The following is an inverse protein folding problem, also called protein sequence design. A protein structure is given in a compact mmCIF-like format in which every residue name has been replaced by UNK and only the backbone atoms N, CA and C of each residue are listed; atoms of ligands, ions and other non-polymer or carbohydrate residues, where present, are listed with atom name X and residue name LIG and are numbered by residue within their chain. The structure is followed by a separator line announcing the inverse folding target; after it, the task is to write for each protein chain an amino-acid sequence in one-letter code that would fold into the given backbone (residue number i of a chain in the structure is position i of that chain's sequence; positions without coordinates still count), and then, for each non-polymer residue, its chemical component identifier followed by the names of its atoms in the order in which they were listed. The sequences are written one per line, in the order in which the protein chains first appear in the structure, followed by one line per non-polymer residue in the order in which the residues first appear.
data_IF_838114264410
#
_entry.id   IF_838114264410
#
_cell.length_a   1.000
_cell.length_b   1.000
_cell.length_c   1.000
_cell.angle_alpha   90.00
_cell.angle_beta   90.00
_cell.angle_gamma   90.00
#
_symmetry.space_group_name_H-M   'P 1'
#
loop_
_entity.id
_entity.type
_entity.pdbx_description
1 polymer ?
#
# COMPACT_ATOMS: atom_id res chain seq x y z
N UNK A 1 -36.18 29.85 -17.03
CA UNK A 1 -37.02 29.63 -18.07
C UNK A 1 -37.49 27.96 -18.70
N UNK A 2 -38.44 27.49 -17.79
CA UNK A 2 -39.94 27.51 -18.65
C UNK A 2 -39.53 25.92 -19.79
N UNK A 3 -40.21 24.81 -18.96
CA UNK A 3 -41.04 24.31 -19.71
C UNK A 3 -41.44 23.61 -20.71
N UNK A 4 -41.78 22.72 -20.46
CA UNK A 4 -43.15 22.03 -21.10
C UNK A 4 -43.55 20.52 -21.55
N UNK A 5 -43.80 19.26 -20.77
CA UNK A 5 -44.74 19.28 -20.15
C UNK A 5 -45.82 18.41 -21.38
N UNK A 6 -45.90 16.84 -21.23
CA UNK A 6 -47.53 16.71 -21.37
C UNK A 6 -47.95 16.12 -22.65
N UNK A 7 -48.60 15.03 -22.29
CA UNK A 7 -49.72 14.51 -22.59
C UNK A 7 -50.00 13.69 -24.01
N UNK A 8 -50.16 12.47 -24.31
CA UNK A 8 -51.79 12.20 -25.25
C UNK A 8 -52.46 11.06 -24.98
N UNK A 9 -53.66 10.95 -24.59
CA UNK A 9 -54.37 10.12 -24.10
C UNK A 9 -55.07 9.18 -25.32
N UNK A 10 -55.51 7.95 -25.07
CA UNK A 10 -57.35 7.13 -25.37
C UNK A 10 -57.59 6.75 -26.73
N UNK A 11 -57.50 5.92 -26.96
CA UNK A 11 -58.93 5.36 -27.38
C UNK A 11 -59.95 4.09 -27.74
N UNK A 12 -59.88 3.02 -27.24
CA UNK A 12 -61.36 2.50 -27.39
C UNK A 12 -61.64 1.51 -28.72
N UNK A 13 -61.93 0.30 -28.64
CA UNK A 13 -62.77 -0.76 -29.66
C UNK A 13 -63.11 -2.36 -29.07
N UNK A 14 -64.49 -2.33 -29.05
CA UNK A 14 -64.95 -3.82 -28.35
C UNK A 14 -65.08 -4.66 -29.27
N UNK A 15 -65.05 -5.88 -28.61
CA UNK A 15 -65.75 -7.18 -29.29
C UNK A 15 -65.73 -8.34 -28.86
N UNK A 16 -66.53 -9.02 -28.02
CA UNK A 16 -66.85 -10.36 -27.86
C UNK A 16 -68.01 -10.82 -29.12
N UNK A 17 -67.77 -12.14 -28.96
CA UNK A 17 -67.57 -13.37 -27.77
C UNK A 17 -67.65 -14.88 -28.97
N UNK A 18 -67.39 -15.56 -28.05
CA UNK A 18 -67.74 -17.05 -28.26
C UNK A 18 -67.29 -17.82 -29.26
N UNK A 19 -66.39 -19.25 -28.37
CA UNK A 19 -67.08 -20.26 -28.90
C UNK A 19 -66.17 -21.42 -28.22
N UNK A 20 -67.00 -22.52 -27.35
CA UNK A 20 -65.91 -23.36 -26.56
C UNK A 20 -65.48 -24.61 -27.25
N UNK A 21 -64.54 -25.24 -26.48
CA UNK A 21 -63.46 -26.11 -26.87
C UNK A 21 -62.65 -26.74 -25.61
N UNK A 22 -63.21 -27.66 -24.98
CA UNK A 22 -62.08 -29.07 -24.98
C UNK A 22 -61.39 -28.79 -23.95
N UNK A 23 -61.56 -28.96 -22.54
CA UNK A 23 -60.25 -29.19 -21.50
C UNK A 23 -59.70 -30.45 -22.03
N UNK A 24 -58.29 -30.27 -22.05
CA UNK A 24 -57.33 -31.19 -21.75
C UNK A 24 -56.47 -30.89 -20.77
N UNK A 25 -56.30 -31.78 -19.72
CA UNK A 25 -55.40 -31.02 -18.28
C UNK A 25 -54.19 -31.96 -18.70
N UNK A 26 -53.35 -30.93 -18.89
CA UNK A 26 -51.94 -31.18 -19.02
C UNK A 26 -51.74 -30.97 -17.36
N UNK A 27 -51.01 -31.41 -16.86
CA UNK A 27 -50.15 -31.51 -15.32
C UNK A 27 -48.91 -30.97 -15.70
N UNK A 28 -48.84 -29.79 -15.60
CA UNK A 28 -47.43 -29.04 -15.52
C UNK A 28 -47.01 -29.16 -14.36
N UNK A 29 -45.79 -30.21 -14.29
CA UNK A 29 -44.87 -30.57 -13.10
C UNK A 29 -44.26 -29.08 -13.24
N UNK A 30 -44.62 -28.05 -12.23
CA UNK A 30 -43.42 -26.80 -11.34
C UNK A 30 -42.35 -27.21 -10.61
N UNK A 31 -41.25 -27.45 -11.35
CA UNK A 31 -39.99 -27.76 -11.00
C UNK A 31 -39.99 -27.02 -10.40
N UNK A 32 -39.98 -26.49 -8.80
CA UNK A 32 -39.59 -25.76 -7.82
C UNK A 32 -37.81 -25.90 -7.57
N UNK A 33 -37.05 -25.36 -8.61
CA UNK A 33 -35.55 -25.05 -8.12
C UNK A 33 -35.40 -23.87 -7.07
N UNK A 34 -35.41 -24.54 -5.94
CA UNK A 34 -34.84 -24.18 -4.69
C UNK A 34 -33.49 -23.16 -5.06
N UNK A 35 -33.59 -22.48 -5.63
CA UNK A 35 -32.15 -21.28 -5.66
C UNK A 35 -31.66 -21.13 -4.51
N UNK A 36 -30.89 -22.37 -3.67
CA UNK A 36 -29.96 -21.62 -2.37
C UNK A 36 -29.29 -20.90 -2.47
N UNK A 37 -29.60 -19.61 -2.23
CA UNK A 37 -28.98 -18.42 -1.84
C UNK A 37 -28.12 -18.35 -0.23
N UNK A 38 -26.93 -18.96 -0.64
CA UNK A 38 -26.32 -19.31 0.52
C UNK A 38 -25.90 -17.69 0.32
N UNK A 39 -25.86 -17.02 1.27
CA UNK A 39 -25.53 -15.05 1.64
C UNK A 39 -23.94 -15.77 1.70
N UNK A 40 -23.03 -15.20 0.73
CA UNK A 40 -21.41 -14.88 0.79
C UNK A 40 -21.50 -14.23 1.96
N UNK A 41 -21.11 -14.36 3.20
CA UNK A 41 -20.92 -14.05 3.97
C UNK A 41 -19.37 -13.85 3.77
N UNK A 42 -18.69 -12.88 3.02
CA UNK A 42 -17.46 -12.59 3.37
C UNK A 42 -16.66 -12.78 4.73
N UNK A 43 -16.37 -13.65 4.75
CA UNK A 43 -15.40 -13.96 6.27
C UNK A 43 -14.68 -12.83 6.21
N UNK A 44 -14.40 -11.61 7.17
CA UNK A 44 -13.59 -11.05 7.36
C UNK A 44 -12.63 -11.42 8.28
N UNK A 45 -11.32 -11.82 8.51
CA UNK A 45 -10.42 -12.14 9.11
C UNK A 45 -10.49 -11.40 10.45
N UNK A 46 -10.12 -12.01 11.21
CA UNK A 46 -9.74 -10.62 12.37
C UNK A 46 -7.73 -10.67 12.34
N UNK A 47 -7.39 -9.47 12.73
CA UNK A 47 -6.23 -9.14 12.81
C UNK A 47 -5.17 -9.64 14.23
N UNK A 48 -4.40 -10.39 13.95
CA UNK A 48 -3.77 -11.17 14.83
C UNK A 48 -2.13 -10.47 14.33
N UNK A 49 -1.22 -10.39 15.66
CA UNK A 49 0.02 -9.77 15.48
C UNK A 49 1.23 -10.54 16.46
N UNK A 50 2.21 -10.49 15.54
CA UNK A 50 3.36 -11.29 16.70
C UNK A 50 4.90 -10.43 16.40
N UNK A 51 5.57 -9.65 17.36
CA UNK A 51 6.38 -9.53 17.22
C UNK A 51 7.79 -10.58 17.29
N UNK A 52 8.61 -10.16 16.11
CA UNK A 52 9.80 -11.02 15.83
C UNK A 52 10.80 -10.08 15.59
N UNK A 53 12.57 -10.31 15.70
CA UNK A 53 13.43 -9.58 15.32
C UNK A 53 14.26 -11.01 14.41
N UNK A 54 14.08 -10.07 12.96
CA UNK A 54 15.04 -10.70 11.89
C UNK A 54 16.57 -10.05 12.36
N UNK A 55 17.55 -11.35 12.15
CA UNK A 55 18.89 -11.00 12.46
C UNK A 55 19.79 -11.50 11.08
N UNK A 56 20.30 -9.96 10.25
CA UNK A 56 21.26 -10.53 9.23
C UNK A 56 22.68 -10.37 9.83
N UNK A 57 23.13 -11.18 10.30
CA UNK A 57 24.22 -11.69 10.63
C UNK A 57 25.39 -10.91 9.61
N UNK A 58 24.88 -10.98 8.25
CA UNK A 58 26.13 -10.98 7.42
C UNK A 58 26.10 -9.49 7.26
N UNK A 59 25.20 -8.39 6.98
CA UNK A 59 25.12 -7.01 7.04
C UNK A 59 25.20 -6.32 8.87
N UNK A 60 25.21 -7.46 9.73
CA UNK A 60 25.23 -7.07 10.58
C UNK A 60 24.09 -5.86 11.29
N UNK A 61 22.79 -6.20 10.68
CA UNK A 61 21.65 -6.27 10.92
C UNK A 61 20.68 -6.49 11.67
N UNK A 62 20.09 -5.38 12.56
CA UNK A 62 18.73 -6.27 13.35
C UNK A 62 17.37 -5.37 12.74
N UNK A 63 16.07 -6.88 12.47
CA UNK A 63 15.20 -5.92 12.00
C UNK A 63 14.02 -6.05 12.86
N UNK A 64 14.18 -5.50 13.84
CA UNK A 64 12.83 -5.93 14.69
C UNK A 64 11.45 -5.19 13.95
N UNK A 65 10.31 -6.57 13.99
CA UNK A 65 9.28 -6.41 12.98
C UNK A 65 8.17 -6.93 13.57
N UNK A 66 7.06 -6.22 13.10
CA UNK A 66 5.43 -7.55 13.25
C UNK A 66 5.00 -7.89 12.22
N UNK A 67 4.73 -9.11 12.70
CA UNK A 67 3.93 -9.61 11.59
C UNK A 67 2.52 -9.53 12.13
N UNK A 68 1.60 -9.22 10.70
CA UNK A 68 0.12 -9.11 10.78
C UNK A 68 -0.38 -10.34 10.61
N UNK A 69 -1.49 -11.60 11.09
CA UNK A 69 -1.57 -12.44 10.07
C UNK A 69 -3.26 -12.11 10.03
N UNK A 70 -3.89 -13.27 9.70
CA UNK A 70 -5.28 -14.01 9.30
C UNK A 70 -5.17 -14.89 10.83
N UNK A 71 -6.52 -14.33 11.53
CA UNK A 71 -6.82 -15.66 12.78
C UNK A 71 -8.28 -15.86 12.78
N UNK A 72 -8.89 -16.40 12.88
CA UNK A 72 -10.33 -16.81 13.72
C UNK A 72 -11.02 -16.75 15.03
N UNK A 73 -9.58 -16.45 15.91
CA UNK A 73 -9.74 -15.85 17.56
C UNK A 73 -10.46 -14.97 17.12
N UNK A 74 -11.54 -14.80 18.12
CA UNK A 74 -12.71 -14.14 18.79
C UNK A 74 -12.37 -13.20 20.19
N UNK A 75 -10.93 -13.58 20.51
CA UNK A 75 -10.32 -13.19 21.80
C UNK A 75 -10.01 -11.88 22.10
N UNK A 76 -9.79 -11.14 23.50
CA UNK A 76 -9.83 -9.74 23.90
C UNK A 76 -8.71 -9.06 22.99
N UNK A 77 -8.65 -8.12 22.05
CA UNK A 77 -7.79 -7.30 21.41
C UNK A 77 -7.73 -6.20 22.19
N UNK A 78 -6.24 -6.02 21.54
CA UNK A 78 -5.89 -4.67 22.35
C UNK A 78 -5.15 -3.97 21.18
N UNK A 79 -5.21 -2.16 22.04
CA UNK A 79 -4.53 -1.18 20.70
C UNK A 79 -2.84 -1.55 20.64
N UNK A 80 -2.79 -1.67 19.14
CA UNK A 80 -1.19 -1.92 18.59
C UNK A 80 -1.46 -0.21 18.18
N UNK A 81 0.05 0.67 18.74
CA UNK A 81 0.37 1.70 18.28
C UNK A 81 -0.02 2.84 18.33
N UNK A 82 -0.99 2.97 19.61
CA UNK A 82 -2.26 4.20 20.14
C UNK A 82 -0.99 4.99 20.71
N UNK A 83 -0.69 6.19 20.20
CA UNK A 83 0.59 6.97 20.59
C UNK A 83 -0.28 8.62 21.38
N UNK A 84 0.28 9.54 21.25
CA UNK A 84 -0.58 10.91 21.08
C UNK A 84 -0.75 11.44 20.71
N UNK A 85 0.43 10.78 19.51
CA UNK A 85 -0.17 11.78 18.09
C UNK A 85 -0.89 10.77 16.64
N UNK A 86 -0.94 9.83 16.96
CA UNK A 86 -1.70 8.74 16.13
C UNK A 86 -2.52 7.49 16.99
N UNK A 87 -3.98 7.19 16.00
CA UNK A 87 -4.56 6.24 16.51
C UNK A 87 -3.96 5.07 16.29
N UNK A 88 -4.15 4.31 16.88
CA UNK A 88 -3.74 2.38 17.18
C UNK A 88 -4.97 1.91 16.26
N UNK A 89 -4.51 0.75 15.69
CA UNK A 89 -5.74 -0.50 15.15
C UNK A 89 -5.53 -1.36 16.34
N UNK A 90 -6.91 -1.76 16.23
CA UNK A 90 -7.39 -3.21 17.37
C UNK A 90 -6.26 -4.63 17.13
N UNK A 91 -5.87 -5.24 17.53
CA UNK A 91 -5.26 -6.13 16.92
C UNK A 91 -5.74 -7.57 18.61
N UNK A 92 -5.52 -8.55 17.93
CA UNK A 92 -5.19 -10.27 18.98
C UNK A 92 -3.67 -10.54 18.98
N UNK A 93 -3.36 -10.09 20.20
CA UNK A 93 -1.24 -10.19 20.52
C UNK A 93 -1.41 -12.17 20.42
N UNK A 94 -0.22 -12.27 19.49
CA UNK A 94 -0.12 -13.86 19.40
C UNK A 94 -1.73 -14.89 18.94
N UNK A 95 -2.42 -14.64 18.86
CA UNK A 95 -3.45 -15.60 18.58
C UNK A 95 -3.21 -16.29 17.59
N UNK A 96 -3.77 -17.78 17.21
CA UNK A 96 -3.46 -18.45 16.70
C UNK A 96 -3.65 -18.13 15.26
N UNK A 97 -2.78 -18.54 13.90
CA UNK A 97 -2.51 -17.97 12.74
C UNK A 97 -3.85 -18.80 11.84
N UNK A 98 -4.53 -18.56 11.19
CA UNK A 98 -5.23 -19.51 10.52
C UNK A 98 -4.93 -20.30 9.59
N UNK A 99 -5.66 -21.39 9.22
CA UNK A 99 -5.18 -22.56 8.08
C UNK A 99 -5.78 -21.94 7.29
N UNK A 100 -4.63 -22.41 6.18
CA UNK A 100 -4.53 -22.23 4.95
C UNK A 100 -3.35 -21.41 4.01
N UNK A 101 -3.35 -21.19 3.02
CA UNK A 101 -2.24 -20.42 2.33
C UNK A 101 -2.61 -19.16 1.75
N UNK A 102 -1.75 -17.98 2.60
CA UNK A 102 -1.77 -16.65 2.42
C UNK A 102 -0.69 -16.21 1.72
N UNK A 103 -1.31 -14.43 1.04
CA UNK A 103 -0.06 -13.87 -0.02
C UNK A 103 0.81 -13.68 0.81
N UNK A 104 1.83 -12.76 1.08
CA UNK A 104 2.99 -12.38 1.83
C UNK A 104 2.42 -10.80 0.91
N UNK A 105 2.87 -9.97 2.07
CA UNK A 105 3.33 -8.36 1.82
C UNK A 105 4.02 -8.43 2.99
N UNK A 106 5.29 -7.70 2.41
CA UNK A 106 6.22 -7.07 2.92
C UNK A 106 6.15 -5.31 2.67
N UNK A 107 5.85 -4.62 4.26
CA UNK A 107 5.55 -3.33 4.32
C UNK A 107 7.21 -2.52 4.73
N UNK A 108 7.08 -1.39 3.52
CA UNK A 108 8.30 -0.93 3.97
C UNK A 108 8.15 1.00 4.03
N UNK A 109 8.31 1.17 5.55
CA UNK A 109 8.02 2.44 6.09
C UNK A 109 8.83 3.49 5.17
N UNK A 110 8.59 4.98 5.33
CA UNK A 110 9.57 6.21 4.98
C UNK A 110 10.30 6.36 5.52
N UNK A 111 11.35 7.63 5.45
CA UNK A 111 12.31 7.89 5.99
C UNK A 111 11.62 8.57 7.52
N UNK A 112 12.33 7.79 8.73
CA UNK A 112 12.09 8.02 10.24
C UNK A 112 10.80 7.42 10.34
N UNK A 113 10.21 6.25 9.66
CA UNK A 113 9.33 5.69 10.19
C UNK A 113 9.55 4.27 11.12
N UNK A 114 8.42 3.54 10.97
CA UNK A 114 8.76 2.86 11.72
C UNK A 114 7.75 1.02 11.00
N UNK A 115 8.03 -0.03 12.00
CA UNK A 115 6.73 -0.92 11.63
C UNK A 115 5.36 -0.75 12.13
N UNK A 116 4.79 0.37 12.51
CA UNK A 116 4.01 0.57 12.58
C UNK A 116 2.88 1.72 11.97
N UNK A 117 4.06 2.09 11.27
CA UNK A 117 3.29 3.53 10.22
C UNK A 117 2.50 2.90 8.92
N UNK A 118 2.55 2.11 8.65
CA UNK A 118 1.61 1.63 7.82
C UNK A 118 0.09 0.39 8.37
N UNK A 119 0.32 0.37 9.81
CA UNK A 119 -0.27 -0.88 10.49
C UNK A 119 -1.46 -0.66 9.78
N UNK A 120 -2.78 0.38 9.75
CA UNK A 120 -3.61 0.90 9.04
C UNK A 120 -4.08 0.03 7.96
N UNK A 121 -3.16 -0.29 7.17
CA UNK A 121 -3.18 -0.76 5.44
C UNK A 121 -3.14 -2.38 6.07
N UNK A 122 -1.99 -2.85 7.01
CA UNK A 122 -1.64 -3.48 7.23
C UNK A 122 -3.00 -4.97 7.72
N UNK A 123 -4.15 -3.95 8.66
CA UNK A 123 -4.99 -4.43 9.41
C UNK A 123 -6.05 -4.65 8.14
N UNK A 124 -6.06 -4.17 7.13
CA UNK A 124 -7.36 -4.07 6.29
C UNK A 124 -6.61 -5.45 5.09
N UNK A 125 -5.66 -5.22 5.10
CA UNK A 125 -5.26 -6.51 4.46
C UNK A 125 -5.10 -7.48 4.91
N UNK A 126 -4.83 -7.80 5.75
CA UNK A 126 -4.93 -8.98 7.05
C UNK A 126 -6.37 -9.30 7.02
N UNK A 127 -7.78 -8.40 7.00
CA UNK A 127 -8.50 -8.67 7.02
C UNK A 127 -9.13 -9.22 4.94
N UNK A 128 -8.58 -9.05 4.19
CA UNK A 128 -8.69 -9.87 3.41
C UNK A 128 -7.99 -11.04 2.98
N UNK A 129 -7.55 -11.70 4.19
CA UNK A 129 -6.33 -12.96 3.85
C UNK A 129 -5.17 -13.14 3.55
N UNK A 130 -4.32 -11.97 3.77
CA UNK A 130 -3.08 -11.77 3.45
C UNK A 130 -2.08 -11.87 4.83
N UNK A 131 -1.24 -12.63 4.90
CA UNK A 131 0.28 -12.22 5.96
C UNK A 131 0.74 -10.78 5.52
N UNK A 132 1.01 -10.02 6.81
CA UNK A 132 1.73 -8.80 6.32
C UNK A 132 2.95 -8.51 7.17
N UNK A 133 4.22 -8.67 6.89
CA UNK A 133 5.40 -8.12 7.55
C UNK A 133 6.36 -6.72 7.37
N UNK A 134 5.58 -5.99 8.83
CA UNK A 134 6.38 -4.63 8.57
C UNK A 134 7.61 -4.65 9.46
N UNK A 135 8.40 -4.10 8.99
CA UNK A 135 10.20 -3.99 10.02
C UNK A 135 10.78 -3.01 10.11
N UNK A 136 10.94 -2.40 10.92
CA UNK A 136 12.13 -1.56 11.27
C UNK A 136 13.21 -1.33 10.38
N UNK A 137 13.76 -0.48 9.84
CA UNK A 137 15.13 -0.51 9.20
C UNK A 137 16.38 0.15 9.91
N UNK A 138 17.30 -0.64 10.29
CA UNK A 138 18.14 0.15 10.81
C UNK A 138 18.45 1.38 10.72
N UNK A 139 19.38 2.60 11.29
CA UNK A 139 19.64 3.71 10.74
C UNK A 139 18.81 4.59 9.87
N UNK A 140 17.15 4.33 9.94
CA UNK A 140 16.05 4.82 9.48
C UNK A 140 14.59 4.89 9.82
N UNK A 141 14.41 4.73 11.21
CA UNK A 141 13.78 4.08 12.05
C UNK A 141 13.54 5.00 12.95
N UNK A 142 12.37 5.42 13.36
CA UNK A 142 11.85 6.41 14.51
C UNK A 142 12.66 5.93 15.54
N UNK A 143 13.92 6.82 16.57
CA UNK A 143 14.15 6.88 17.63
C UNK A 143 15.33 5.54 17.08
N UNK A 144 15.89 5.24 16.31
CA UNK A 144 17.06 5.04 15.45
C UNK A 144 17.46 5.26 13.94
N UNK A 145 17.64 6.90 13.62
CA UNK A 145 17.88 7.88 13.23
C UNK A 145 19.06 7.97 12.26
N UNK A 146 20.03 7.44 11.69
CA UNK A 146 21.02 7.69 11.63
C UNK A 146 21.42 8.12 10.11
N UNK A 147 21.25 9.81 9.86
CA UNK A 147 20.94 10.53 8.54
C UNK A 147 21.96 9.92 7.22
N UNK A 148 23.32 9.25 7.42
CA UNK A 148 24.03 9.44 6.76
C UNK A 148 23.81 7.35 5.85
N UNK A 149 23.69 6.31 7.12
CA UNK A 149 22.70 5.13 6.58
C UNK A 149 21.49 5.23 5.89
N UNK A 150 20.59 6.01 6.66
CA UNK A 150 19.22 6.80 5.59
C UNK A 150 19.66 6.86 4.44
N UNK A 151 20.48 7.51 3.96
CA UNK A 151 20.76 8.54 2.83
C UNK A 151 21.23 7.10 1.73
N UNK A 152 21.74 5.81 2.52
CA UNK A 152 21.80 4.46 2.09
C UNK A 152 20.53 3.91 1.19
N UNK A 153 19.89 4.35 0.11
CA UNK A 153 18.00 3.69 0.12
C UNK A 153 18.27 2.22 0.13
N UNK A 154 19.31 1.56 -0.67
CA UNK A 154 19.77 0.13 -0.97
C UNK A 154 19.72 -0.87 -0.12
N UNK A 155 20.12 -0.04 1.28
CA UNK A 155 19.86 -1.16 2.32
C UNK A 155 18.02 -1.60 3.13
N UNK A 156 17.00 -0.83 2.83
CA UNK A 156 16.09 -1.04 3.23
C UNK A 156 15.13 -2.27 1.67
N UNK A 157 15.91 -2.07 0.85
CA UNK A 157 15.67 -2.75 -0.33
C UNK A 157 16.39 -4.50 0.09
N UNK A 158 17.19 -4.25 0.41
CA UNK A 158 18.01 -5.44 0.55
C UNK A 158 17.32 -5.73 2.13
N UNK A 159 17.07 -5.41 3.12
CA UNK A 159 16.13 -5.45 3.95
C UNK A 159 14.56 -6.31 3.85
N UNK A 160 14.16 -6.08 2.18
CA UNK A 160 12.82 -6.36 1.79
C UNK A 160 13.04 -7.91 1.26
N UNK A 161 14.30 -8.12 0.72
CA UNK A 161 14.54 -9.59 0.35
C UNK A 161 15.17 -10.71 1.26
N UNK A 162 15.94 -9.76 2.59
CA UNK A 162 16.14 -10.60 3.53
C UNK A 162 15.29 -11.28 4.27
N UNK A 163 14.25 -10.20 4.94
CA UNK A 163 12.84 -11.06 5.38
C UNK A 163 11.92 -11.83 4.83
N UNK A 164 12.06 -11.57 3.53
CA UNK A 164 11.28 -12.81 2.51
C UNK A 164 11.86 -14.10 2.72
N UNK A 165 13.56 -13.94 2.57
CA UNK A 165 14.31 -15.40 2.80
C UNK A 165 14.07 -16.13 3.74
N UNK A 166 14.02 -15.17 4.96
CA UNK A 166 14.11 -15.60 6.17
C UNK A 166 12.33 -16.30 6.65
N UNK A 167 11.48 -15.42 5.97
CA UNK A 167 9.91 -15.93 6.41
C UNK A 167 9.69 -17.66 5.69
N UNK A 168 9.90 -17.86 4.27
CA UNK A 168 10.32 -18.42 3.54
C UNK A 168 11.09 -19.68 3.73
N UNK A 169 12.18 -19.28 4.99
CA UNK A 169 12.85 -20.80 5.29
C UNK A 169 12.29 -21.25 6.72
N UNK A 170 11.98 -20.21 7.49
CA UNK A 170 10.79 -20.55 9.03
C UNK A 170 9.93 -21.49 8.70
N UNK A 171 9.74 -22.96 9.25
CA UNK A 171 9.01 -24.13 8.99
C UNK A 171 7.39 -23.07 9.23
N UNK A 172 7.45 -22.26 10.84
CA UNK A 172 5.62 -21.67 10.84
C UNK A 172 5.14 -21.25 9.49
N UNK A 173 5.83 -19.94 8.86
CA UNK A 173 5.36 -19.21 8.15
C UNK A 173 5.23 -19.73 6.86
N UNK A 174 6.41 -20.36 6.06
CA UNK A 174 6.46 -21.39 5.02
C UNK A 174 5.27 -22.20 4.98
N UNK A 175 4.92 -23.18 6.05
CA UNK A 175 3.69 -23.84 5.62
C UNK A 175 2.46 -22.78 5.84
N UNK A 176 2.47 -21.78 5.92
CA UNK A 176 1.08 -20.62 5.24
C UNK A 176 1.52 -19.92 4.73
N UNK A 177 2.45 -19.11 3.95
CA UNK A 177 2.40 -18.22 2.99
C UNK A 177 2.45 -19.05 1.73
N UNK A 178 1.74 -18.49 0.63
CA UNK A 178 1.92 -18.79 -0.72
C UNK A 178 2.87 -18.10 -1.37
N UNK A 179 3.80 -18.62 -2.04
CA UNK A 179 5.25 -18.32 -2.27
C UNK A 179 4.98 -17.82 -4.10
N UNK A 180 3.63 -18.04 -4.84
CA UNK A 180 3.14 -17.78 -5.97
C UNK A 180 2.79 -15.96 -5.54
N UNK A 181 2.41 -15.63 -4.42
CA UNK A 181 1.55 -14.34 -4.03
C UNK A 181 2.51 -13.33 -2.88
N UNK A 182 3.71 -13.39 -3.15
CA UNK A 182 4.62 -12.24 -2.68
C UNK A 182 4.55 -11.08 -3.10
N UNK A 183 4.57 -9.90 -2.45
CA UNK A 183 4.61 -8.92 -2.79
C UNK A 183 5.05 -7.61 -1.96
N UNK A 184 5.67 -6.49 -2.23
CA UNK A 184 6.29 -5.32 -1.48
C UNK A 184 5.12 -4.18 -1.29
N UNK A 185 4.74 -3.51 -0.45
CA UNK A 185 3.85 -1.97 -0.50
C UNK A 185 4.97 -1.37 0.36
N UNK A 186 5.23 0.11 -0.31
CA UNK A 186 6.19 0.78 0.32
C UNK A 186 5.81 2.67 0.36
N UNK A 187 5.83 3.10 1.18
CA UNK A 187 5.61 5.32 1.14
C UNK A 187 6.86 5.72 0.86
N UNK A 188 6.82 6.61 0.56
CA UNK A 188 8.03 7.77 0.75
C UNK A 188 9.16 6.60 -0.21
N UNK A 189 10.71 6.62 1.02
CA UNK A 189 11.56 5.83 0.71
C UNK A 189 11.47 4.42 0.67
N UNK A 190 10.44 4.19 1.50
CA UNK A 190 9.60 2.46 1.37
C UNK A 190 9.40 2.32 -0.32
N UNK A 191 8.47 3.26 -0.66
CA UNK A 191 8.13 3.33 -1.64
C UNK A 191 9.10 3.29 -3.11
N UNK A 192 10.26 4.17 -2.77
CA UNK A 192 11.81 3.79 -3.85
C UNK A 192 11.97 2.05 -3.37
N UNK A 193 11.70 1.72 -2.38
CA UNK A 193 12.45 0.14 -2.18
C UNK A 193 11.75 -1.00 -2.83
N UNK A 194 10.56 -0.83 -3.07
CA UNK A 194 9.58 -1.19 -3.31
C UNK A 194 10.17 -1.24 -5.43
N UNK A 195 9.74 0.53 -5.53
CA UNK A 195 10.15 -0.02 -7.07
C UNK A 195 11.44 -0.97 -7.59
N UNK A 196 12.73 -0.45 -6.62
CA UNK A 196 13.82 -0.92 -6.74
C UNK A 196 14.18 -2.62 -6.68
N UNK A 197 12.98 -2.88 -5.54
CA UNK A 197 12.99 -4.47 -5.24
C UNK A 197 12.46 -5.06 -7.34
N UNK A 198 11.89 -4.42 -7.47
CA UNK A 198 11.52 -4.73 -9.09
C UNK A 198 12.46 -5.12 -10.44
N UNK A 199 13.85 -4.46 -9.63
CA UNK A 199 14.62 -4.23 -10.32
C UNK A 199 15.17 -3.00 -11.22
N UNK A 200 14.42 -1.53 -10.71
CA UNK A 200 14.52 0.19 -11.12
C UNK A 200 15.74 0.19 -11.06
N UNK A 201 16.19 1.18 -11.69
CA UNK A 201 17.78 1.09 -10.82
C UNK A 201 17.70 2.74 -11.10
N UNK A 202 18.32 3.80 -10.51
CA UNK A 202 18.56 4.96 -10.34
C UNK A 202 19.31 5.60 -11.31
N UNK A 203 19.98 6.85 -11.84
CA UNK A 203 20.79 7.73 -12.30
C UNK A 203 21.33 8.49 -11.65
N UNK A 204 22.82 8.13 -11.12
CA UNK A 204 23.58 9.03 -10.06
C UNK A 204 23.99 10.25 -10.93
N UNK A 205 24.19 10.32 -11.93
CA UNK A 205 24.98 11.81 -13.14
C UNK A 205 23.53 12.63 -13.54
N UNK A 206 22.18 12.10 -13.51
CA UNK A 206 20.71 12.59 -13.49
C UNK A 206 20.66 13.25 -12.52
N UNK A 207 20.26 12.66 -11.21
CA UNK A 207 19.97 13.24 -9.47
C UNK A 207 21.23 14.31 -9.13
N UNK A 208 22.87 14.11 -9.29
CA UNK A 208 23.96 15.05 -9.01
C UNK A 208 23.33 16.02 -9.76
N UNK A 209 22.93 16.44 -11.77
CA UNK A 209 22.96 17.28 -11.89
C UNK A 209 21.55 18.16 -11.69
N UNK A 210 20.46 17.15 -11.62
CA UNK A 210 19.54 17.68 -10.98
C UNK A 210 19.57 18.60 -9.70
N UNK A 211 19.94 18.16 -9.12
CA UNK A 211 20.76 18.68 -7.25
C UNK A 211 21.33 19.98 -7.61
N UNK A 212 22.42 19.86 -8.44
CA UNK A 212 23.04 21.23 -8.70
C UNK A 212 22.11 22.11 -9.79
N UNK A 213 21.01 22.03 -10.06
CA UNK A 213 20.52 22.90 -10.63
C UNK A 213 18.71 23.56 -10.06
N UNK A 214 18.35 22.60 -9.04
CA UNK A 214 17.35 22.90 -8.09
C UNK A 214 17.56 21.96 -6.48
N UNK A 215 18.57 22.66 -6.15
CA UNK A 215 18.99 22.36 -4.56
C UNK A 215 18.02 22.23 -3.88
N UNK A 216 16.78 22.81 -4.06
CA UNK A 216 15.60 22.96 -3.00
C UNK A 216 14.62 21.92 -3.22
N UNK A 217 14.80 21.35 -4.10
CA UNK A 217 13.63 20.04 -4.24
C UNK A 217 14.00 18.85 -3.04
N UNK A 218 13.00 18.36 -2.60
CA UNK A 218 12.81 17.03 -1.17
C UNK A 218 13.80 15.91 -1.42
N UNK A 219 14.10 15.45 -2.52
CA UNK A 219 14.83 14.18 -2.86
C UNK A 219 16.24 15.02 -2.98
N UNK A 220 16.45 16.14 -2.76
CA UNK A 220 17.70 16.93 -2.90
C UNK A 220 18.20 17.29 -1.40
N UNK A 221 17.04 17.93 -1.00
CA UNK A 221 17.22 18.00 0.32
C UNK A 221 17.39 17.00 1.71
N UNK A 222 16.72 15.78 0.91
CA UNK A 222 17.05 14.70 1.95
C UNK A 222 18.75 14.51 2.09
N UNK A 223 18.96 14.39 1.38
CA UNK A 223 20.85 14.00 1.22
C UNK A 223 21.36 15.41 2.05
N UNK A 224 20.93 16.67 1.94
CA UNK A 224 22.18 17.67 2.24
C UNK A 224 21.54 17.78 3.88
N UNK A 225 20.62 17.54 4.58
CA UNK A 225 19.90 17.21 5.88
C UNK A 225 20.74 16.17 6.39
N UNK A 226 21.22 14.94 5.63
CA UNK A 226 22.07 13.81 5.75
C UNK A 226 23.26 13.85 6.06
N UNK A 227 23.73 15.19 5.57
CA UNK A 227 25.36 15.91 5.42
C UNK A 227 26.11 14.82 4.59
N UNK A 228 25.03 14.33 3.51
CA UNK A 228 25.63 13.64 2.80
C UNK A 228 25.56 14.44 1.21
N UNK A 229 27.40 14.00 1.21
CA UNK A 229 27.78 15.02 -0.65
C UNK A 229 27.33 13.79 -1.20
N UNK A 230 26.90 13.93 -2.60
CA UNK A 230 26.37 13.58 -3.27
C UNK A 230 27.56 12.98 -4.68
N UNK A 231 28.27 13.50 -4.53
CA UNK A 231 29.57 12.94 -5.00
C UNK A 231 30.19 11.73 -4.79
N UNK A 232 29.97 11.79 -3.06
CA UNK A 232 30.22 10.61 -2.04
C UNK A 232 29.33 8.95 -2.08
N UNK A 233 28.64 9.46 -3.11
CA UNK A 233 27.50 8.46 -2.83
C UNK A 233 28.25 7.26 -4.00
N UNK A 234 28.69 6.17 -3.32
CA UNK A 234 28.44 4.70 -4.46
C UNK A 234 27.77 4.82 -5.21
N UNK A 235 28.24 4.60 -6.89
CA UNK A 235 27.64 4.63 -8.52
C UNK A 235 27.11 3.54 -8.08
N UNK A 236 28.27 2.39 -7.79
CA UNK A 236 27.61 1.05 -8.04
C UNK A 236 26.42 0.49 -7.05
N UNK A 237 26.65 1.21 -5.79
CA UNK A 237 25.48 1.45 -4.90
C UNK A 237 23.85 2.04 -4.90
N UNK A 238 24.35 3.32 -5.66
CA UNK A 238 23.33 3.85 -5.94
C UNK A 238 22.31 3.67 -7.60
N UNK A 239 23.60 2.92 -8.26
CA UNK A 239 23.00 2.44 -9.25
C UNK A 239 22.14 0.97 -9.93
N UNK A 240 22.57 0.13 -8.23
CA UNK A 240 22.67 -0.99 -8.29
C UNK A 240 21.17 -1.80 -8.37
N UNK A 241 20.90 -2.96 -9.17
CA UNK A 241 19.66 -3.18 -9.68
C UNK A 241 19.82 -4.47 -8.52
N UNK A 242 18.39 -3.97 -7.61
CA UNK A 242 17.90 -5.08 -5.94
C UNK A 242 16.83 -5.84 -6.44
N UNK A 243 16.47 -5.87 -7.37
CA UNK A 243 15.63 -7.23 -8.17
C UNK A 243 15.59 -8.61 -7.15
N UNK A 244 14.20 -8.90 -6.90
CA UNK A 244 13.67 -9.73 -6.33
C UNK A 244 12.81 -10.67 -7.15
N UNK A 245 12.83 -11.63 -7.21
CA UNK A 245 12.85 -12.50 -8.35
C UNK A 245 11.25 -13.02 -7.94
N UNK A 246 11.43 -13.13 -6.42
CA UNK A 246 10.24 -14.11 -6.09
C UNK A 246 9.21 -12.77 -5.87
N UNK A 247 8.90 -11.47 -5.87
CA UNK A 247 8.15 -10.94 -6.17
C UNK A 247 7.18 -11.05 -7.66
N UNK A 248 6.03 -10.95 -6.71
CA UNK A 248 5.02 -11.20 -8.04
C UNK A 248 3.74 -9.73 -8.12
N UNK A 249 4.40 -8.67 -7.30
CA UNK A 249 3.73 -6.61 -7.44
C UNK A 249 4.36 -6.29 -6.87
N UNK A 250 4.72 -4.58 -7.18
CA UNK A 250 5.11 -3.79 -5.88
C UNK A 250 3.68 -3.15 -6.17
N UNK A 251 3.86 -2.02 -4.62
CA UNK A 251 2.81 -0.98 -4.99
C UNK A 251 3.61 0.26 -4.16
N UNK A 252 3.67 1.16 -4.75
CA UNK A 252 4.60 2.54 -3.95
C UNK A 252 3.85 3.33 -3.94
N UNK A 253 3.37 4.02 -2.63
CA UNK A 253 2.57 5.28 -2.33
C UNK A 253 3.64 6.51 -2.35
N UNK A 254 3.21 7.12 -2.62
CA UNK A 254 4.23 8.41 -3.27
C UNK A 254 5.40 8.24 -2.93
N UNK A 255 6.20 7.68 -3.61
CA UNK A 255 7.56 7.03 -3.48
C UNK A 255 8.25 8.13 -4.02
N UNK A 256 9.79 7.87 -3.36
CA UNK A 256 10.96 9.13 -3.36
C UNK A 256 11.42 9.04 -4.38
N UNK A 257 12.87 9.53 -4.93
CA UNK A 257 13.35 9.55 -6.56
C UNK A 257 12.67 9.35 -7.84
N UNK A 258 11.30 9.21 -7.54
CA UNK A 258 10.86 8.81 -8.72
C UNK A 258 11.14 9.62 -10.12
N UNK A 259 11.81 10.64 -10.33
CA UNK A 259 12.40 11.70 -11.30
C UNK A 259 13.65 10.88 -11.90
N UNK A 260 14.28 10.48 -10.96
CA UNK A 260 15.82 9.52 -11.30
C UNK A 260 16.17 8.54 -11.72
N UNK A 261 14.75 7.43 -11.93
CA UNK A 261 14.93 6.18 -12.51
C UNK A 261 14.99 6.28 -14.25
N UNK A 262 16.47 5.25 -14.61
CA UNK A 262 16.35 5.18 -15.50
C UNK A 262 15.17 4.28 -16.20
N UNK A 263 15.33 5.25 -17.33
CA UNK A 263 13.82 4.69 -18.43
C UNK A 263 13.99 3.09 -18.96
N UNK A 264 15.47 2.63 -18.92
CA UNK A 264 15.33 1.52 -19.61
C UNK A 264 15.24 0.49 -18.25
N UNK A 265 15.13 1.08 -17.33
CA UNK A 265 15.08 -0.18 -15.97
C UNK A 265 13.82 -0.30 -15.68
N UNK A 266 12.75 0.95 -16.03
CA UNK A 266 11.63 0.44 -15.93
C UNK A 266 10.73 -0.04 -17.04
N UNK A 267 11.56 -0.11 -17.91
CA UNK A 267 10.83 -1.32 -18.98
C UNK A 267 10.73 -2.51 -19.02
N UNK A 268 12.10 -2.57 -17.62
CA UNK A 268 12.02 -4.48 -17.32
C UNK A 268 11.45 -4.77 -15.94
N UNK A 269 10.82 -4.09 -15.55
CA UNK A 269 10.44 -4.81 -14.12
C UNK A 269 10.11 -6.00 -13.69
N UNK A 270 10.69 -6.58 -13.23
CA UNK A 270 9.74 -8.55 -12.59
C UNK A 270 8.95 -8.28 -12.70
N UNK A 271 8.10 -6.90 -12.03
CA UNK A 271 6.58 -7.64 -12.24
C UNK A 271 6.00 -6.47 -12.20
N UNK A 272 4.31 -6.45 -12.33
CA UNK A 272 3.46 -5.49 -12.27
C UNK A 272 3.63 -4.29 -10.88
N UNK A 273 3.73 -2.95 -11.37
CA UNK A 273 3.73 -1.85 -10.10
C UNK A 273 2.89 -1.14 -10.15
N UNK A 274 2.07 -0.96 -8.76
CA UNK A 274 1.13 0.10 -8.75
C UNK A 274 1.56 1.73 -8.01
N UNK A 275 1.24 2.13 -8.85
CA UNK A 275 2.08 3.82 -8.03
C UNK A 275 0.68 4.44 -7.57
N UNK A 276 0.55 5.12 -6.53
CA UNK A 276 -0.77 5.73 -5.65
C UNK A 276 -0.01 7.02 -4.84
N UNK A 277 -0.36 7.83 -5.74
CA UNK A 277 0.76 9.20 -5.50
C UNK A 277 -0.28 10.51 -5.13
N UNK A 278 0.41 11.37 -3.71
CA UNK A 278 0.03 12.26 -3.67
C UNK A 278 -0.54 13.53 -4.30
N UNK A 279 -1.28 14.07 -4.38
CA UNK A 279 -1.74 15.53 -5.75
C UNK A 279 -1.04 16.60 -5.42
N UNK A 280 -0.88 16.56 -3.81
CA UNK A 280 -0.87 18.13 -2.84
C UNK A 280 -1.14 19.15 -2.94
N UNK A 281 -2.56 18.88 -3.06
CA UNK A 281 -3.76 20.38 -3.51
C UNK A 281 -3.84 21.08 -2.34
N UNK A 282 -4.05 20.11 -1.15
CA UNK A 282 -4.44 20.41 0.37
C UNK A 282 -3.37 20.58 1.00
N UNK A 283 -1.97 20.16 0.95
CA UNK A 283 -1.13 20.41 1.67
C UNK A 283 -0.55 21.72 1.63
N UNK A 284 -0.15 22.38 2.67
CA UNK A 284 0.54 23.81 2.80
C UNK A 284 2.02 23.13 2.47
N UNK A 285 2.65 21.98 2.23
CA UNK A 285 3.91 21.54 1.75
C UNK A 285 3.85 21.38 0.42
N UNK A 286 3.29 22.08 -0.47
CA UNK A 286 4.61 22.06 -1.65
C UNK A 286 5.86 21.66 -1.96
N UNK A 287 6.55 21.95 -0.65
CA UNK A 287 7.86 21.75 -0.59
C UNK A 287 8.09 20.21 -0.74
N UNK A 288 7.39 19.40 -0.15
CA UNK A 288 7.24 18.21 -0.05
C UNK A 288 6.91 17.23 -1.27
N UNK A 289 6.24 17.91 -2.55
CA UNK A 289 5.97 17.16 -3.90
C UNK A 289 7.64 16.78 -4.26
N UNK A 290 7.24 15.10 -4.39
CA UNK A 290 8.44 14.21 -4.69
C UNK A 290 8.29 13.86 -5.92
N UNK A 291 7.07 14.59 -6.95
CA UNK A 291 7.29 14.82 -8.48
C UNK A 291 6.41 13.33 -9.00
N UNK A 292 5.95 12.62 -8.03
CA UNK A 292 5.37 10.92 -8.50
C UNK A 292 4.36 11.37 -9.38
N UNK A 293 3.36 12.48 -9.23
CA UNK A 293 2.22 12.95 -10.11
C UNK A 293 2.32 13.03 -11.48
N UNK A 294 3.41 14.05 -11.37
CA UNK A 294 3.84 14.44 -12.66
C UNK A 294 5.04 13.46 -13.71
N UNK A 295 5.62 12.83 -12.62
CA UNK A 295 6.34 11.78 -13.67
C UNK A 295 5.41 10.64 -14.03
N UNK A 296 4.47 10.07 -13.35
CA UNK A 296 3.26 9.36 -14.01
C UNK A 296 3.04 9.66 -15.10
N UNK A 297 2.34 11.22 -15.15
CA UNK A 297 2.05 11.40 -16.77
C UNK A 297 3.19 11.45 -18.13
N UNK A 298 4.59 11.47 -17.65
CA UNK A 298 5.50 10.96 -18.33
C UNK A 298 5.65 9.26 -18.83
N UNK A 299 5.29 8.50 -17.72
CA UNK A 299 5.08 7.03 -17.93
C UNK A 299 3.97 6.65 -19.20
N UNK A 300 4.29 6.06 -19.88
CA UNK A 300 3.31 5.03 -20.92
C UNK A 300 4.17 3.54 -20.91
N UNK A 301 4.06 2.87 -19.56
CA UNK A 301 4.79 1.48 -19.91
C UNK A 301 3.68 0.48 -19.34
N UNK A 302 3.92 -0.30 -20.29
CA UNK A 302 2.99 -1.94 -20.21
C UNK A 302 3.58 -1.89 -18.55
N UNK A 303 2.70 -2.77 -17.62
CA UNK A 303 3.13 -3.26 -16.58
C UNK A 303 3.23 -2.42 -15.33
N UNK A 304 3.19 -0.80 -15.54
CA UNK A 304 2.97 0.12 -14.32
C UNK A 304 1.83 0.22 -14.24
N UNK A 305 0.91 0.30 -13.45
CA UNK A 305 -0.14 1.28 -13.15
C UNK A 305 -0.41 2.38 -12.12
N UNK A 306 -0.72 3.59 -12.85
CA UNK A 306 -0.79 4.98 -11.79
C UNK A 306 -1.94 5.46 -10.99
N UNK A 307 -1.98 6.44 -9.88
CA UNK A 307 -3.36 6.70 -9.54
C UNK A 307 -2.55 7.89 -8.91
N UNK A 308 -3.59 8.61 -9.23
CA UNK A 308 -3.13 9.79 -7.84
C UNK A 308 -4.51 10.10 -7.32
N UNK A 309 -4.13 10.30 -5.77
CA UNK A 309 -5.21 10.71 -5.18
C UNK A 309 -5.41 12.08 -5.32
N UNK A 310 -6.51 12.75 -5.31
CA UNK A 310 -6.80 14.18 -5.17
C UNK A 310 -7.18 14.81 -3.77
N UNK A 311 -6.89 15.88 -3.53
CA UNK A 311 -6.93 16.61 -2.22
C UNK A 311 -5.88 15.60 -1.27
N UNK A 312 -4.76 15.17 -1.45
CA UNK A 312 -4.11 14.25 -0.66
C UNK A 312 -2.17 15.20 -0.37
N UNK A 313 -2.03 14.50 0.81
CA UNK A 313 0.12 15.22 0.93
C UNK A 313 0.30 13.93 1.23
N UNK A 314 1.74 14.23 1.26
CA UNK A 314 2.47 13.01 1.03
C UNK A 314 2.21 12.00 2.58
N UNK A 315 2.10 12.82 3.74
CA UNK A 315 1.64 12.16 4.95
C UNK A 315 0.16 12.07 5.27
N UNK A 316 -0.51 11.27 4.15
CA UNK A 316 -1.78 11.60 4.39
C UNK A 316 -1.66 9.46 4.30
N UNK A 317 -0.86 8.71 4.03
CA UNK A 317 -0.44 7.47 3.84
C UNK A 317 0.06 7.34 5.38
N UNK A 318 0.07 7.87 6.30
CA UNK A 318 0.63 7.01 7.87
C UNK A 318 -0.82 7.49 8.69
N UNK A 319 -0.79 6.72 9.80
CA UNK A 319 -2.00 6.77 10.57
C UNK A 319 -2.66 7.69 10.56
N UNK A 320 -4.25 7.89 11.23
CA UNK A 320 -5.00 8.75 11.41
C UNK A 320 -4.37 9.68 12.38
N UNK A 321 -4.68 11.02 12.61
CA UNK A 321 -4.25 11.70 13.41
C UNK A 321 -5.00 11.81 14.94
N UNK A 322 -4.82 11.70 15.97
CA UNK A 322 -5.63 12.49 17.08
C UNK A 322 -5.61 14.26 17.26
N UNK A 323 -6.38 14.43 17.76
CA UNK A 323 -6.64 15.69 17.87
C UNK A 323 -5.84 16.89 18.44
N UNK A 324 -5.36 16.30 19.43
CA UNK A 324 -4.07 16.87 19.97
C UNK A 324 -2.94 17.08 19.16
N UNK A 325 -2.62 16.01 17.87
CA UNK A 325 -1.59 16.02 17.29
C UNK A 325 -0.71 16.82 16.79
N UNK A 326 -1.64 17.72 16.37
CA UNK A 326 -1.56 18.83 15.33
C UNK A 326 -0.40 19.95 16.30
N UNK A 327 -0.66 20.06 17.24
CA UNK A 327 -0.03 21.06 18.52
C UNK A 327 1.01 20.21 19.05
N UNK A 328 1.11 18.88 19.53
CA UNK A 328 1.95 18.37 19.65
C UNK A 328 3.23 18.35 19.00
N UNK A 329 3.07 18.43 17.61
CA UNK A 329 3.83 17.71 16.44
C UNK A 329 4.83 19.53 16.04
N UNK A 330 3.80 20.71 16.65
CA UNK A 330 4.40 21.83 15.97
C UNK A 330 5.08 22.32 16.84
N UNK A 331 5.50 21.74 18.18
CA UNK A 331 6.63 21.70 19.26
C UNK A 331 7.97 21.55 18.93
N UNK A 332 7.90 20.38 17.53
CA UNK A 332 8.89 20.33 16.60
C UNK A 332 8.72 20.61 15.73
N UNK A 333 8.60 21.30 14.84
CA UNK A 333 7.97 22.00 13.61
C UNK A 333 7.51 20.89 12.70
N UNK A 334 7.03 20.09 13.22
CA UNK A 334 6.30 18.89 11.90
C UNK A 334 4.88 18.55 11.90
N UNK A 335 3.78 19.95 12.48
CA UNK A 335 2.64 20.04 12.31
C UNK A 335 1.85 19.88 10.99
N UNK A 336 2.90 19.95 10.17
CA UNK A 336 2.36 19.74 8.27
C UNK A 336 2.24 17.80 8.41
N UNK A 337 2.70 17.18 9.30
CA UNK A 337 2.39 15.62 9.57
C UNK A 337 1.09 15.39 9.59
N UNK A 338 0.07 16.42 10.22
CA UNK A 338 -1.33 16.47 10.36
C UNK A 338 -2.34 17.21 9.74
N UNK A 339 -1.37 17.99 9.10
CA UNK A 339 -2.06 19.09 8.19
C UNK A 339 -3.95 19.02 7.49
N UNK A 340 -3.86 17.46 7.29
CA UNK A 340 -4.91 16.91 6.72
C UNK A 340 -6.33 16.39 7.88
N UNK A 341 -7.11 17.19 8.03
CA UNK A 341 -8.45 16.54 9.01
C UNK A 341 -8.12 14.94 8.82
N UNK A 342 -8.15 14.06 9.98
CA UNK A 342 -8.75 12.98 10.61
C UNK A 342 -9.58 12.52 9.56
N UNK A 343 -10.83 13.23 9.49
CA UNK A 343 -12.11 12.55 8.38
C UNK A 343 -11.30 12.48 7.08
N UNK A 344 -10.85 13.23 6.75
CA UNK A 344 -10.59 13.67 4.58
C UNK A 344 -9.63 12.51 4.85
N UNK A 345 -8.20 12.38 5.70
CA UNK A 345 -7.21 10.97 5.75
C UNK A 345 -8.15 10.19 5.99
N UNK A 346 -9.01 9.53 6.89
CA UNK A 346 -9.68 8.67 6.81
C UNK A 346 -10.14 7.98 4.68
N UNK A 347 -10.91 9.09 4.51
CA UNK A 347 -11.31 8.85 3.13
C UNK A 347 -10.11 8.85 1.89
N UNK A 348 -9.04 8.99 2.06
CA UNK A 348 -8.02 9.20 1.64
C UNK A 348 -7.19 7.70 1.81
N UNK A 349 -7.24 6.95 3.15
CA UNK A 349 -7.35 5.46 3.70
C UNK A 349 -7.80 4.41 2.56
N UNK A 350 -9.47 4.88 2.93
CA UNK A 350 -10.65 4.36 1.99
C UNK A 350 -10.29 3.67 0.71
N UNK A 351 -9.84 4.76 -0.04
CA UNK A 351 -9.47 5.18 -1.73
C UNK A 351 -8.46 4.54 -1.93
N UNK A 352 -7.45 4.25 -0.90
CA UNK A 352 -5.98 3.67 -1.37
C UNK A 352 -6.25 2.35 -0.74
N UNK A 353 -6.94 2.12 0.16
CA UNK A 353 -7.33 0.45 0.20
C UNK A 353 -8.10 0.03 -1.15
N UNK A 354 -8.78 0.49 -1.59
CA UNK A 354 -9.95 0.46 -2.63
C UNK A 354 -9.46 0.18 -4.12
N UNK A 355 -7.85 1.01 -4.25
CA UNK A 355 -7.38 1.00 -5.44
C UNK A 355 -5.91 -0.42 -5.32
N UNK A 356 -5.75 -0.83 -4.08
CA UNK A 356 -5.18 -1.34 -3.74
C UNK A 356 -5.90 -2.82 -4.32
N UNK A 357 -6.84 -2.90 -3.47
CA UNK A 357 -7.63 -4.16 -3.38
C UNK A 357 -7.95 -4.93 -5.17
N UNK A 358 -8.73 -3.36 -6.19
CA UNK A 358 -8.85 -3.49 -7.32
C UNK A 358 -7.40 -4.00 -8.02
N UNK A 359 -6.63 -3.57 -7.52
CA UNK A 359 -5.04 -4.04 -8.45
C UNK A 359 -5.09 -5.27 -8.13
N UNK A 360 -4.63 -6.28 -6.80
CA UNK A 360 -4.32 -7.14 -6.54
C UNK A 360 -5.56 -8.23 -7.30
N UNK A 361 -6.51 -8.19 -7.21
CA UNK A 361 -7.89 -8.50 -8.02
C UNK A 361 -7.15 -8.76 -9.34
N UNK A 362 -7.41 -7.81 -9.62
CA UNK A 362 -6.67 -7.94 -11.59
C UNK A 362 -5.35 -8.78 -12.17
N UNK A 363 -4.55 -8.60 -10.63
CA UNK A 363 -3.83 -9.32 -10.56
C UNK A 363 -3.86 -11.33 -10.09
N UNK A 364 -5.27 -11.23 -10.14
CA UNK A 364 -5.63 -12.53 -9.21
C UNK A 364 -4.49 -12.99 -7.91
N UNK A 365 -4.20 -12.31 -7.17
CA UNK A 365 -3.42 -12.27 -5.73
C UNK A 365 -4.51 -12.40 -4.69
N UNK A 366 -5.72 -11.94 -5.12
CA UNK A 366 -7.21 -11.54 -4.16
C UNK A 366 -8.27 -12.98 -5.62
N UNK A 367 -9.01 -13.53 -4.63
CA UNK A 367 -10.27 -13.72 -5.35
C UNK A 367 -11.44 -12.96 -5.03
#
# INVERSE_FOLDING_TARGET
MIEVATKFMTRYGHGKPNQSGCYTMKTTFLSLCFLLFFPLTGYSWQTAVTHISFHDLQRHRQLDSIIYYPTADQGETQLLSDTAVFRGISVLPNAPLAEGKFPLVVLSHGCGGNNTSLAWLADKLVQQGMVVVAANHPGSTTGDSIPAQSAQLWLQTEDISFIISTLLSDPRWKSALDEQAIGVIGHSKGGYSAIAALGATLSRPHFIASCQQQPEQPNCQFYTHAGVTLDQLSAEKFEGNYSDKRLRFAIALDPGMVPFYQKSSLLHLSAPLLLINADYFISPNESLNLGGATWVKQLNQPGITAVTLTNSGHFDFLPLCKPAAGAILAEEGEAFICATPAVEREKLHQQTVQQILIYLQQLHILH
#
